data_IF_319229819338
#
_entry.id   IF_319229819338
#
_cell.length_a   1.000
_cell.length_b   1.000
_cell.length_c   1.000
_cell.angle_alpha   90.00
_cell.angle_beta   90.00
_cell.angle_gamma   90.00
#
_symmetry.space_group_name_H-M   'P 1'
#
loop_
_entity.id
_entity.type
_entity.pdbx_description
1 polymer ?
#
# COMPACT_ATOMS: atom_id res chain seq x y z
N UNK A 1 -20.15 2.89 -14.95
CA UNK A 1 -18.96 4.12 -15.32
C UNK A 1 -17.81 3.74 -13.93
N UNK A 2 -16.57 3.56 -14.51
CA UNK A 2 -15.23 3.09 -13.77
C UNK A 2 -14.55 4.35 -13.20
N UNK A 3 -14.90 4.37 -11.73
CA UNK A 3 -15.10 5.68 -11.26
C UNK A 3 -12.96 5.95 -10.76
N UNK A 4 -12.42 5.42 -11.16
CA UNK A 4 -11.20 5.86 -10.65
C UNK A 4 -10.19 5.39 -11.40
N UNK A 5 -10.39 4.81 -13.03
CA UNK A 5 -9.36 3.98 -14.21
C UNK A 5 -8.09 3.68 -13.63
N UNK A 6 -8.32 2.58 -12.43
CA UNK A 6 -7.32 2.01 -11.45
C UNK A 6 -6.89 0.88 -12.95
N UNK A 7 -7.48 0.04 -14.00
CA UNK A 7 -7.17 -0.63 -14.80
C UNK A 7 -6.12 -0.09 -15.42
N UNK A 8 -6.18 0.91 -15.53
CA UNK A 8 -4.58 1.61 -16.29
C UNK A 8 -3.67 1.25 -15.49
N UNK A 9 -3.23 1.01 -14.09
CA UNK A 9 -2.55 0.60 -13.21
C UNK A 9 -2.18 -0.77 -12.28
N UNK A 10 -3.20 -1.33 -12.16
CA UNK A 10 -3.15 -2.38 -11.34
C UNK A 10 -4.30 -3.29 -11.97
N UNK A 11 -4.13 -4.77 -12.09
CA UNK A 11 -5.42 -5.47 -12.29
C UNK A 11 -5.87 -5.91 -11.58
N UNK A 12 -7.17 -6.39 -11.68
CA UNK A 12 -8.51 -6.92 -11.08
C UNK A 12 -7.84 -7.96 -10.38
N UNK A 13 -6.90 -8.89 -10.26
CA UNK A 13 -6.61 -9.98 -10.00
C UNK A 13 -5.51 -9.43 -8.63
N UNK A 14 -5.10 -8.40 -9.15
CA UNK A 14 -3.83 -8.02 -8.17
C UNK A 14 -3.97 -7.00 -7.16
N UNK A 15 -5.07 -6.18 -7.15
CA UNK A 15 -5.62 -5.78 -6.47
C UNK A 15 -6.98 -6.57 -5.31
N UNK A 16 -7.38 -7.90 -5.89
CA UNK A 16 -8.04 -9.01 -5.05
C UNK A 16 -6.95 -9.11 -4.06
N UNK A 17 -6.16 -9.86 -5.18
CA UNK A 17 -4.66 -10.14 -3.73
C UNK A 17 -4.33 -9.15 -2.83
N UNK A 18 -4.00 -8.14 -3.37
CA UNK A 18 -3.66 -6.99 -2.13
C UNK A 18 -4.42 -6.90 -0.90
N UNK A 19 -6.20 -6.49 -1.46
CA UNK A 19 -7.00 -6.79 -0.62
C UNK A 19 -7.45 -7.78 0.14
N UNK A 20 -6.62 -9.11 0.24
CA UNK A 20 -7.10 -10.17 0.73
C UNK A 20 -5.51 -10.36 1.48
N UNK A 21 -4.28 -9.54 1.44
CA UNK A 21 -3.30 -9.80 2.12
C UNK A 21 -3.37 -8.79 3.56
N UNK A 22 -4.64 -7.61 3.26
CA UNK A 22 -4.89 -7.03 4.30
C UNK A 22 -5.97 -7.71 5.12
N UNK A 23 -6.83 -8.27 4.91
CA UNK A 23 -7.20 -9.07 5.46
C UNK A 23 -6.77 -10.26 6.51
N UNK A 24 -5.92 -11.15 5.88
CA UNK A 24 -4.69 -11.75 6.18
C UNK A 24 -3.74 -11.05 6.91
N UNK A 25 -2.93 -10.01 7.18
CA UNK A 25 -2.59 -9.04 7.91
C UNK A 25 -3.05 -9.00 9.23
N UNK A 26 -4.46 -9.63 9.50
CA UNK A 26 -5.33 -8.73 10.72
C UNK A 26 -5.33 -10.73 11.22
N UNK A 27 -5.42 -11.39 10.87
CA UNK A 27 -5.58 -12.81 11.04
C UNK A 27 -5.60 -13.14 12.40
N UNK A 28 -4.38 -12.96 13.15
CA UNK A 28 -4.18 -13.61 14.62
C UNK A 28 -4.58 -12.75 15.56
N UNK A 29 -5.96 -11.76 15.36
CA UNK A 29 -6.73 -10.96 16.37
C UNK A 29 -7.79 -11.73 16.70
N UNK A 30 -7.99 -12.39 17.51
CA UNK A 30 -8.80 -13.17 18.25
C UNK A 30 -9.54 -11.97 18.80
N UNK A 31 -9.28 -11.19 19.68
CA UNK A 31 -10.62 -10.49 20.50
C UNK A 31 -11.43 -10.04 19.27
N UNK A 32 -12.77 -10.38 19.97
CA UNK A 32 -14.28 -10.11 18.61
C UNK A 32 -14.50 -8.57 19.03
N UNK A 33 -14.17 -7.91 20.10
CA UNK A 33 -14.50 -6.52 19.93
C UNK A 33 -13.69 -5.85 18.99
N UNK A 34 -12.27 -6.17 18.66
CA UNK A 34 -11.38 -5.58 17.78
C UNK A 34 -11.22 -6.56 16.10
N UNK A 35 -11.97 -7.84 16.43
CA UNK A 35 -12.93 -7.82 15.12
C UNK A 35 -13.67 -6.83 14.68
N UNK A 36 -14.72 -6.45 15.44
CA UNK A 36 -15.84 -6.16 15.34
C UNK A 36 -15.34 -4.46 14.88
N UNK A 37 -14.43 -3.79 15.03
CA UNK A 37 -14.14 -2.57 15.52
C UNK A 37 -13.31 -2.35 13.73
N UNK A 38 -12.00 -3.28 13.29
CA UNK A 38 -11.53 -3.39 12.43
C UNK A 38 -12.41 -3.61 10.93
N UNK A 39 -13.33 -4.83 10.87
CA UNK A 39 -14.54 -4.76 10.25
C UNK A 39 -15.56 -3.64 9.79
N UNK A 40 -15.66 -2.67 11.01
CA UNK A 40 -16.50 -1.58 11.02
C UNK A 40 -15.54 -0.46 10.34
N UNK A 41 -14.29 -0.41 10.08
CA UNK A 41 -13.53 0.59 9.87
C UNK A 41 -13.07 0.33 8.29
N UNK A 42 -12.97 -1.00 8.04
CA UNK A 42 -12.62 -1.98 6.56
C UNK A 42 -14.10 -1.25 5.52
N UNK A 43 -15.29 -1.36 6.52
CA UNK A 43 -16.86 -0.19 5.76
C UNK A 43 -16.79 0.77 5.49
N UNK A 44 -16.19 1.80 6.69
CA UNK A 44 -16.32 2.96 6.46
C UNK A 44 -15.17 3.08 5.18
N UNK A 45 -13.97 2.89 4.83
CA UNK A 45 -13.01 2.87 4.07
C UNK A 45 -13.74 2.26 3.05
N UNK A 46 -14.52 1.72 2.34
CA UNK A 46 -14.76 1.09 1.18
C UNK A 46 -16.39 1.64 0.98
N UNK A 47 -16.77 2.49 1.76
CA UNK A 47 -17.90 3.41 1.57
C UNK A 47 -16.87 4.53 0.90
N UNK A 48 -16.17 5.15 1.65
CA UNK A 48 -15.46 6.32 1.21
C UNK A 48 -14.94 6.88 -0.26
N UNK A 49 -14.59 5.25 -0.81
CA UNK A 49 -14.52 4.73 -2.38
C UNK A 49 -15.45 4.80 -3.17
N UNK A 50 -16.83 4.27 -2.89
CA UNK A 50 -18.14 4.03 -3.56
C UNK A 50 -18.58 5.41 -3.39
N UNK A 51 -18.41 6.69 -2.79
CA UNK A 51 -18.63 7.55 -2.20
C UNK A 51 -17.84 8.78 -3.23
N UNK A 52 -16.92 7.91 -3.97
CA UNK A 52 -15.79 9.46 -4.40
C UNK A 52 -15.23 10.25 -3.28
N UNK A 53 -15.51 10.18 -1.68
CA UNK A 53 -14.22 11.06 -1.04
C UNK A 53 -13.05 10.84 -1.32
N UNK A 54 -12.80 9.82 -2.02
CA UNK A 54 -11.20 9.65 -1.84
C UNK A 54 -10.70 10.27 -3.14
N UNK A 55 -9.74 10.92 -3.38
CA UNK A 55 -9.08 11.31 -4.67
C UNK A 55 -8.65 10.07 -5.61
N UNK A 56 -8.19 9.70 -6.96
CA UNK A 56 -7.64 8.76 -7.66
C UNK A 56 -5.94 8.59 -6.85
N UNK A 57 -5.45 10.07 -6.61
CA UNK A 57 -3.87 9.87 -6.50
C UNK A 57 -3.74 9.10 -5.02
N UNK A 58 -4.60 9.15 -4.03
CA UNK A 58 -4.94 8.18 -3.07
C UNK A 58 -4.79 7.05 -2.71
N UNK A 59 -6.02 6.61 -3.87
CA UNK A 59 -6.32 4.90 -3.96
C UNK A 59 -5.04 4.61 -4.60
N UNK A 60 -4.28 5.05 -5.78
CA UNK A 60 -2.92 4.52 -6.46
C UNK A 60 -1.94 4.53 -5.59
N UNK A 61 -1.81 5.47 -4.63
CA UNK A 61 -0.78 5.53 -3.48
C UNK A 61 -1.12 4.31 -2.29
N UNK A 62 -2.18 4.41 -1.92
CA UNK A 62 -1.93 2.91 -1.42
C UNK A 62 -2.57 1.55 -1.78
N UNK A 63 -3.37 1.67 -2.68
CA UNK A 63 -3.04 0.27 -3.17
C UNK A 63 -2.68 -0.30 -4.83
N UNK A 64 -1.86 0.34 -5.21
CA UNK A 64 -0.84 0.17 -6.58
C UNK A 64 0.55 0.45 -6.22
N UNK A 65 1.06 1.72 -5.53
CA UNK A 65 2.44 1.55 -4.79
C UNK A 65 2.44 1.28 -3.48
N UNK A 66 1.83 0.55 -3.02
CA UNK A 66 2.02 0.47 -1.27
C UNK A 66 2.81 1.10 -0.36
N UNK A 67 2.72 0.72 1.10
CA UNK A 67 3.64 1.57 2.32
C UNK A 67 5.10 1.68 1.59
N UNK A 68 5.41 1.17 0.35
CA UNK A 68 7.00 1.33 0.07
C UNK A 68 7.72 2.79 -1.14
N UNK A 69 6.62 2.84 -1.56
CA UNK A 69 6.78 4.45 -2.31
C UNK A 69 5.99 5.31 -1.70
N UNK A 70 5.32 5.50 -0.50
CA UNK A 70 4.42 6.45 0.34
C UNK A 70 6.02 7.25 0.86
N UNK A 71 6.48 7.22 0.26
CA UNK A 71 8.25 8.01 1.11
C UNK A 71 7.75 9.66 0.44
N UNK A 72 7.95 10.51 1.04
CA UNK A 72 7.81 11.67 1.17
C UNK A 72 8.75 12.22 0.06
N UNK A 73 9.19 12.97 -0.85
CA UNK A 73 10.21 13.69 -1.71
C UNK A 73 11.00 14.31 -0.98
N UNK A 74 11.94 13.99 -0.11
CA UNK A 74 12.86 14.89 0.53
C UNK A 74 14.04 14.72 -0.73
N UNK A 75 14.49 15.80 -0.80
CA UNK A 75 15.69 16.24 -2.34
C UNK A 75 16.55 15.72 -1.85
N UNK A 76 17.00 14.46 -2.77
CA UNK A 76 18.14 13.63 -2.60
C UNK A 76 18.14 12.26 -2.37
N UNK A 77 17.09 11.63 -2.29
CA UNK A 77 16.54 10.43 -1.92
C UNK A 77 16.21 9.61 -2.86
N UNK A 78 17.42 8.26 -3.77
CA UNK A 78 17.53 7.24 -4.68
C UNK A 78 15.76 6.63 -5.04
N UNK A 79 15.89 7.01 -6.42
CA UNK A 79 14.47 6.15 -7.29
C UNK A 79 14.54 4.92 -7.29
N UNK A 80 13.86 4.40 -6.42
CA UNK A 80 13.44 2.91 -6.40
C UNK A 80 12.59 2.86 -8.11
N UNK A 81 13.34 2.95 -9.21
CA UNK A 81 12.45 2.27 -9.94
C UNK A 81 12.31 1.11 -10.05
N UNK A 82 10.69 0.63 -10.36
CA UNK A 82 10.46 -0.38 -10.80
C UNK A 82 10.79 -1.25 -11.75
N UNK A 83 11.98 -2.17 -11.66
CA UNK A 83 12.61 -2.94 -12.54
C UNK A 83 13.72 -2.79 -12.26
N UNK A 84 14.41 -2.63 -11.53
CA UNK A 84 16.33 -3.02 -10.86
C UNK A 84 16.40 -3.91 -9.99
N UNK A 85 16.77 -4.79 -9.90
CA UNK A 85 17.06 -5.96 -9.10
C UNK A 85 18.60 -5.45 -8.74
N UNK A 86 18.63 -5.17 -7.46
CA UNK A 86 19.72 -4.14 -6.89
C UNK A 86 20.62 -5.67 -6.79
N UNK A 87 21.62 -5.31 -7.89
CA UNK A 87 23.05 -6.13 -7.94
C UNK A 87 23.65 -5.93 -6.42
N UNK A 88 23.69 -7.37 -6.02
CA UNK A 88 24.67 -7.98 -5.11
C UNK A 88 25.21 -7.68 -3.54
N UNK A 89 24.72 -7.94 -2.79
CA UNK A 89 25.94 -8.05 -1.66
C UNK A 89 25.52 -7.43 -0.68
N UNK A 90 25.15 -5.94 -0.24
CA UNK A 90 24.84 -5.51 0.90
C UNK A 90 23.72 -5.45 1.31
N UNK A 91 23.56 -5.97 2.86
CA UNK A 91 23.03 -5.91 3.81
C UNK A 91 22.03 -4.66 4.15
N UNK A 92 20.82 -4.48 4.66
CA UNK A 92 19.35 -3.68 4.43
C UNK A 92 20.48 -2.94 5.82
N UNK A 93 20.77 -3.38 7.14
CA UNK A 93 21.76 -2.79 7.74
C UNK A 93 23.02 -1.81 6.91
N UNK A 94 24.08 -2.18 5.89
CA UNK A 94 24.50 -1.31 5.72
C UNK A 94 24.25 -0.06 4.84
N UNK A 95 23.09 -0.06 4.16
CA UNK A 95 22.30 1.12 3.26
C UNK A 95 22.18 1.84 4.34
N UNK A 96 21.18 1.59 5.38
CA UNK A 96 20.56 2.40 6.37
C UNK A 96 21.80 3.06 7.30
N UNK A 97 23.19 2.44 7.07
CA UNK A 97 24.23 2.80 8.18
C UNK A 97 24.78 4.27 7.22
N UNK A 98 24.98 4.20 5.68
CA UNK A 98 25.44 5.14 4.72
C UNK A 98 24.39 6.41 4.93
N UNK A 99 22.97 5.95 4.81
CA UNK A 99 21.66 7.22 4.67
C UNK A 99 21.90 8.05 5.68
N UNK A 100 21.71 7.58 7.06
CA UNK A 100 21.22 8.24 8.53
C UNK A 100 22.66 8.47 9.55
N UNK A 101 24.03 8.10 8.96
CA UNK A 101 24.96 8.38 9.88
C UNK A 101 25.95 9.40 8.68
#
# INVERSE_FOLDING_TARGET
>A
MFRYNLDEVITRQELRSRIADEFRRHQDVENPKVIDLLVFKGREELVNYLSQSKQRHHVISQWVVGPQGQVPTIPGGAHHKPGIVPKGGESQFLRSFYESN
#
